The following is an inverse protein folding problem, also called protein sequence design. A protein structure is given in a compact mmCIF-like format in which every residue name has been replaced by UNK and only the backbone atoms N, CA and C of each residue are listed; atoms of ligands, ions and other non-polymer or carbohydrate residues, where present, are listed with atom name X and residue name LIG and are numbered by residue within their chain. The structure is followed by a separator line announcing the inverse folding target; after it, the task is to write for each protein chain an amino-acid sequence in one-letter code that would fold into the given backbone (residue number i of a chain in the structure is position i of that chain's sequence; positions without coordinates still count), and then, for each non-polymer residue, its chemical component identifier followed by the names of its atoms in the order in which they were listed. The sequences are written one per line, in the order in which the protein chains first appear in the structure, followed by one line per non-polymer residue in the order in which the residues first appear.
data_IF_387506036069
#
_entry.id   IF_387506036069
#
_cell.length_a   1.000
_cell.length_b   1.000
_cell.length_c   1.000
_cell.angle_alpha   90.00
_cell.angle_beta   90.00
_cell.angle_gamma   90.00
#
_symmetry.space_group_name_H-M   'P 1'
#
loop_
_entity.id
_entity.type
_entity.pdbx_description
1 polymer ?
#
# COMPACT_ATOMS: atom_id res chain seq x y z
N UNK A 1 1.87 7.10 -8.71
CA UNK A 1 1.12 7.88 -9.54
C UNK A 1 -0.27 7.06 -9.65
N UNK A 2 -0.46 5.14 -10.07
CA UNK A 2 -1.44 5.01 -10.14
C UNK A 2 -2.42 4.11 -8.63
N UNK A 3 -1.51 4.71 -7.78
CA UNK A 3 -2.24 4.02 -6.43
C UNK A 3 -3.69 5.01 -6.08
N UNK A 4 -3.33 6.48 -6.17
CA UNK A 4 -4.17 7.44 -5.75
C UNK A 4 -5.54 7.34 -6.07
N UNK A 5 -5.43 6.84 -7.51
CA UNK A 5 -7.06 6.78 -8.32
C UNK A 5 -7.97 5.40 -8.16
N UNK A 6 -6.89 4.47 -7.47
CA UNK A 6 -7.56 3.21 -7.26
C UNK A 6 -7.97 3.25 -5.73
N UNK A 7 -6.95 3.98 -5.31
CA UNK A 7 -7.59 4.03 -3.63
C UNK A 7 -9.24 4.70 -3.78
N UNK A 8 -9.38 6.09 -4.66
CA UNK A 8 -10.58 7.03 -4.96
C UNK A 8 -11.72 6.01 -4.99
N UNK A 9 -10.98 5.03 -6.06
CA UNK A 9 -12.32 4.19 -6.90
C UNK A 9 -12.96 3.29 -5.90
N UNK A 10 -11.96 2.35 -5.42
CA UNK A 10 -12.59 1.95 -4.12
C UNK A 10 -13.45 2.22 -3.03
N UNK A 11 -13.15 3.65 -2.48
CA UNK A 11 -13.81 4.63 -1.62
C UNK A 11 -15.41 4.48 -2.01
N UNK A 12 -15.46 4.73 -3.92
CA UNK A 12 -16.46 5.26 -4.27
C UNK A 12 -16.99 4.49 -4.63
N UNK A 13 -16.89 2.62 -4.78
CA UNK A 13 -17.39 1.80 -5.05
C UNK A 13 -18.01 1.33 -3.58
N UNK A 14 -17.25 1.41 -2.44
CA UNK A 14 -17.57 0.93 -1.24
C UNK A 14 -19.18 1.93 -0.86
N UNK A 15 -18.68 3.08 -1.49
CA UNK A 15 -20.01 4.55 -0.53
C UNK A 15 -21.32 3.63 -1.87
N UNK A 16 -21.19 3.16 -2.77
CA UNK A 16 -22.12 2.63 -3.72
C UNK A 16 -22.64 1.82 -2.69
N UNK A 17 -22.16 0.95 -2.02
CA UNK A 17 -22.79 -0.18 -1.67
C UNK A 17 -22.17 -1.30 -2.75
N UNK A 18 -21.53 -1.44 -3.58
CA UNK A 18 -21.07 -2.12 -4.87
C UNK A 18 -20.87 -3.67 -4.17
N UNK A 19 -21.25 -4.46 -5.35
CA UNK A 19 -21.02 -6.26 -4.93
C UNK A 19 -19.47 -5.98 -5.02
N UNK A 20 -19.07 -5.63 -5.92
CA UNK A 20 -17.66 -5.42 -6.34
C UNK A 20 -16.58 -4.12 -5.25
N UNK A 21 -17.10 -3.87 -4.41
CA UNK A 21 -16.32 -2.80 -3.57
C UNK A 21 -15.37 -3.96 -3.20
N UNK A 22 -15.23 -4.93 -2.21
CA UNK A 22 -14.57 -5.91 -1.93
C UNK A 22 -13.20 -6.07 -2.54
N UNK A 23 -12.93 -6.05 -3.99
CA UNK A 23 -12.23 -6.30 -5.00
C UNK A 23 -11.22 -5.39 -5.66
N UNK A 24 -12.28 -4.35 -5.49
CA UNK A 24 -11.62 -2.83 -5.36
C UNK A 24 -10.73 -2.92 -4.22
N UNK A 25 -10.93 -2.61 -3.41
CA UNK A 25 -10.63 -2.40 -1.88
C UNK A 25 -9.20 -3.34 -1.57
N UNK A 26 -9.18 -4.66 -2.12
CA UNK A 26 -8.26 -5.32 -2.58
C UNK A 26 -6.85 -5.34 -3.04
N UNK A 27 -7.73 -4.57 -4.36
CA UNK A 27 -6.58 -3.77 -5.83
C UNK A 27 -5.86 -3.06 -4.93
N UNK A 28 -6.94 -1.66 -4.49
CA UNK A 28 -6.20 -0.62 -4.08
C UNK A 28 -5.59 -0.98 -2.99
N UNK A 29 -5.27 -1.97 -1.45
CA UNK A 29 -4.96 -2.22 -0.89
C UNK A 29 -3.38 -2.75 -1.18
N UNK A 30 -3.55 -3.61 -2.01
CA UNK A 30 -1.53 -4.49 -2.75
C UNK A 30 -1.05 -3.21 -3.72
N UNK A 31 -1.92 -2.62 -4.17
CA UNK A 31 -0.90 -1.45 -4.86
C UNK A 31 -0.46 0.12 -4.01
N UNK A 32 -1.40 0.21 -3.14
CA UNK A 32 -0.96 0.93 -2.05
C UNK A 32 0.26 0.61 -1.56
N UNK A 33 0.48 -0.59 -0.87
CA UNK A 33 1.05 -1.54 0.32
C UNK A 33 2.50 -1.62 -0.67
N UNK A 34 2.54 -1.87 -1.89
CA UNK A 34 3.56 -2.25 -2.93
C UNK A 34 4.11 -0.62 -3.15
N UNK A 35 3.79 -0.31 -3.63
CA UNK A 35 4.18 1.62 -4.12
C UNK A 35 4.92 2.12 -2.74
N UNK A 36 3.93 2.14 -1.51
CA UNK A 36 4.69 2.44 -0.01
C UNK A 36 6.14 1.57 0.00
N UNK A 37 6.01 0.31 -0.23
CA UNK A 37 6.95 -0.62 0.44
C UNK A 37 8.37 -0.36 -0.80
N UNK A 38 7.88 -0.25 -2.11
CA UNK A 38 9.00 0.25 -2.94
C UNK A 38 9.27 1.75 -2.58
N UNK A 39 8.67 2.92 -2.23
CA UNK A 39 9.22 4.03 -2.12
C UNK A 39 10.43 4.05 -1.26
N UNK A 40 9.84 2.97 0.19
CA UNK A 40 10.86 3.09 1.62
C UNK A 40 11.84 2.44 0.79
N UNK A 41 12.22 1.38 0.11
CA UNK A 41 13.35 0.73 -0.24
C UNK A 41 14.07 1.97 -0.97
N UNK A 42 13.63 2.57 -2.05
CA UNK A 42 14.58 3.71 -2.80
C UNK A 42 15.09 4.59 -1.84
N UNK A 43 14.11 5.21 -1.12
CA UNK A 43 15.01 6.33 -0.05
C UNK A 43 15.90 5.47 0.54
N UNK A 44 15.57 4.68 1.26
CA UNK A 44 17.02 3.05 1.98
C UNK A 44 18.10 3.68 0.75
N UNK A 45 17.75 3.36 -0.07
CA UNK A 45 18.88 3.30 -0.98
C UNK A 45 19.49 4.43 -1.13
N UNK A 46 19.07 5.71 -1.51
CA UNK A 46 19.23 6.84 -1.83
C UNK A 46 20.23 7.46 -1.24
N UNK A 47 19.74 7.49 0.49
CA UNK A 47 20.25 8.27 1.92
C UNK A 47 21.20 7.46 2.10
N UNK A 48 21.35 5.84 2.41
CA UNK A 48 21.86 5.12 3.31
C UNK A 48 21.86 5.12 4.52
N UNK A 49 22.76 5.00 5.30
CA UNK A 49 22.50 4.75 6.82
C UNK A 49 21.71 5.93 7.58
N UNK A 50 22.00 7.59 6.89
CA UNK A 50 21.57 8.50 6.86
C UNK A 50 19.66 8.26 6.92
N UNK A 51 19.34 7.35 5.88
CA UNK A 51 18.02 7.18 5.76
C UNK A 51 17.13 6.56 7.00
N UNK A 52 18.34 5.94 7.94
CA UNK A 52 17.95 5.17 9.04
C UNK A 52 17.80 5.98 10.41
N UNK A 53 18.76 7.20 9.94
CA UNK A 53 18.36 7.88 11.26
C UNK A 53 17.24 8.89 11.67
N UNK A 54 16.88 9.32 13.26
CA UNK A 54 15.78 9.93 13.53
C UNK A 54 16.26 11.39 13.17
N UNK A 55 16.88 11.73 12.62
CA UNK A 55 16.97 13.38 11.53
C UNK A 55 16.02 13.28 10.96
N UNK A 56 15.63 12.36 10.31
CA UNK A 56 14.47 12.39 9.16
C UNK A 56 13.12 11.79 9.43
N UNK A 57 11.96 12.57 9.26
CA UNK A 57 10.49 11.80 9.62
C UNK A 57 10.63 10.78 8.50
N UNK A 58 11.42 10.54 7.61
CA UNK A 58 12.06 9.72 6.90
C UNK A 58 12.34 7.80 7.09
N UNK A 59 12.40 7.82 8.51
CA UNK A 59 12.93 6.86 9.05
C UNK A 59 11.38 6.04 9.61
N UNK A 60 10.77 6.61 10.07
CA UNK A 60 9.14 6.58 10.31
C UNK A 60 8.80 5.75 9.44
N UNK A 61 8.41 6.41 8.18
CA UNK A 61 7.46 5.65 6.94
C UNK A 61 8.62 4.73 6.39
N UNK A 62 9.58 4.41 6.48
CA UNK A 62 10.97 2.95 5.92
C UNK A 62 10.40 1.85 7.27
N UNK A 63 10.52 2.41 8.67
CA UNK A 63 9.92 1.47 9.06
C UNK A 63 8.33 0.65 9.47
N UNK A 64 7.70 1.71 8.90
CA UNK A 64 6.22 1.08 8.66
C UNK A 64 6.22 0.50 7.44
N UNK A 65 6.71 0.99 6.45
CA UNK A 65 6.30 0.72 5.07
C UNK A 65 6.19 -1.49 4.92
N UNK A 66 6.78 -1.61 5.83
CA UNK A 66 6.64 -3.66 5.56
C UNK A 66 6.12 -3.63 5.68
N UNK A 67 5.61 -3.56 7.81
CA UNK A 67 4.20 -4.07 8.46
C UNK A 67 2.99 -3.89 7.88
N UNK A 68 2.98 -2.60 7.20
CA UNK A 68 1.70 -1.65 6.93
C UNK A 68 1.44 -2.54 5.59
N UNK A 69 2.60 -3.06 4.89
CA UNK A 69 2.01 -3.70 3.61
C UNK A 69 1.02 -5.22 3.97
N UNK A 70 1.41 -5.74 4.83
CA UNK A 70 0.84 -7.24 5.49
C UNK A 70 -0.33 -7.05 6.10
N UNK A 71 -0.32 -5.96 6.48
CA UNK A 71 -1.38 -5.47 7.71
C UNK A 71 -2.87 -5.55 7.14
N UNK A 72 -3.86 -6.45 7.70
CA UNK A 72 -5.29 -6.29 7.13
C UNK A 72 -5.21 -7.03 5.44
N UNK A 73 -4.28 -8.14 5.10
CA UNK A 73 -4.15 -9.21 4.36
C UNK A 73 -2.82 -8.93 3.29
N UNK A 74 -2.34 -10.09 3.61
CA UNK A 74 -1.01 -10.22 2.51
C UNK A 74 -1.15 -9.54 1.31
N UNK A 75 0.17 -9.00 0.50
CA UNK A 75 -0.24 -9.02 -0.56
C UNK A 75 -0.61 -10.33 -1.25
N UNK A 76 -0.29 -11.26 -1.35
CA UNK A 76 -0.97 -12.50 -2.21
C UNK A 76 -2.50 -12.76 -1.64
N UNK A 77 -2.70 -12.45 -0.32
CA UNK A 77 -4.66 -12.62 -0.19
C UNK A 77 -4.94 -11.73 -0.74
N UNK A 78 -4.55 -10.12 -0.65
CA UNK A 78 -5.37 -9.25 -1.48
C UNK A 78 -5.34 -9.84 -3.04
N UNK A 79 -4.04 -10.27 -3.88
CA UNK A 79 -4.18 -10.19 -5.28
C UNK A 79 -5.07 -11.88 -5.44
N UNK A 80 -5.11 -12.68 -4.40
CA UNK A 80 -6.35 -13.53 -4.67
C UNK A 80 -7.77 -13.35 -4.15
N UNK A 81 -7.89 -12.41 -3.57
CA UNK A 81 -9.40 -11.69 -3.40
C UNK A 81 -9.72 -10.15 -4.65
N UNK A 82 -8.64 -10.27 -5.30
CA UNK A 82 -9.03 -9.57 -6.64
C UNK A 82 -9.42 -10.41 -8.11
N UNK A 83 -8.84 -11.71 -8.04
CA UNK A 83 -9.47 -12.73 -8.65
C UNK A 83 -10.26 -13.54 -8.13
N UNK A 84 -10.76 -13.53 -7.03
CA UNK A 84 -11.86 -13.92 -6.99
C UNK A 84 -13.19 -13.98 -6.96
N UNK A 85 -13.60 -13.14 -8.50
CA UNK A 85 -14.88 -12.35 -8.47
C UNK A 85 -16.31 -13.09 -7.97
#
# INVERSE_FOLDING_TARGET
EFTEPLVHGAALALAAGDDGAGREIAAAKVTAGEAAYGAARTALQLHGAVGYTDELDLSLWIRKARPLRDAWGTPAACRTRVLAG
#
